data_IF_539665359742
#
_entry.id   IF_539665359742
#
_cell.length_a   1.000
_cell.length_b   1.000
_cell.length_c   1.000
_cell.angle_alpha   90.00
_cell.angle_beta   90.00
_cell.angle_gamma   90.00
#
_symmetry.space_group_name_H-M   'P 1'
#
loop_
_entity.id
_entity.type
_entity.pdbx_description
1 polymer ?
#
# COMPACT_ATOMS: atom_id res chain seq x y z
N UNK A 1 20.68 -9.37 3.96
CA UNK A 1 19.45 -8.99 3.24
C UNK A 1 19.00 -8.08 2.65
N UNK A 2 18.44 -8.01 1.09
CA UNK A 2 18.13 -6.51 0.75
C UNK A 2 16.54 -6.22 0.80
N UNK A 3 15.45 -5.39 1.68
CA UNK A 3 14.21 -5.49 1.42
C UNK A 3 13.77 -4.36 0.84
N UNK A 4 13.09 -4.55 0.02
CA UNK A 4 11.82 -3.31 -0.47
C UNK A 4 10.73 -3.30 -0.58
N UNK A 5 10.90 -2.10 0.03
CA UNK A 5 8.86 -1.97 0.93
C UNK A 5 8.26 -0.63 -0.41
N UNK A 6 7.08 -1.54 -0.92
CA UNK A 6 6.23 -0.53 -1.46
C UNK A 6 4.81 -0.01 -0.80
N UNK A 7 5.04 1.53 -0.60
CA UNK A 7 4.16 1.81 0.53
C UNK A 7 2.85 2.65 0.29
N UNK A 8 2.10 2.87 0.62
CA UNK A 8 0.48 3.34 0.09
C UNK A 8 0.91 4.96 0.62
N UNK A 9 1.93 5.48 1.45
CA UNK A 9 1.97 6.47 1.64
C UNK A 9 3.59 6.81 1.95
N UNK A 10 3.68 8.58 1.83
CA UNK A 10 4.70 9.36 1.59
C UNK A 10 6.12 8.91 2.98
N UNK A 11 7.23 8.36 3.41
CA UNK A 11 7.35 7.82 4.27
C UNK A 11 8.12 9.11 5.07
N UNK A 12 8.00 9.81 6.40
CA UNK A 12 8.93 10.69 6.88
C UNK A 12 10.37 11.12 6.63
N UNK A 13 11.10 9.91 6.48
CA UNK A 13 12.67 10.01 5.95
C UNK A 13 12.71 10.69 4.90
N UNK A 14 12.18 10.22 3.51
CA UNK A 14 11.60 10.77 2.53
C UNK A 14 11.88 12.34 2.54
N UNK A 15 10.77 12.55 3.40
CA UNK A 15 10.47 14.41 3.32
C UNK A 15 11.89 15.06 4.29
N UNK A 16 12.35 14.54 5.15
CA UNK A 16 13.19 15.09 5.95
C UNK A 16 14.79 14.96 4.82
N UNK A 17 14.82 14.00 4.05
CA UNK A 17 16.00 14.02 3.36
C UNK A 17 15.88 15.44 2.36
N UNK A 18 14.53 15.34 1.73
CA UNK A 18 14.30 16.59 1.04
C UNK A 18 14.65 17.89 1.37
N UNK A 19 14.64 18.00 3.03
CA UNK A 19 14.69 19.13 3.45
C UNK A 19 13.38 19.86 3.95
N UNK A 20 12.16 18.93 3.80
CA UNK A 20 10.85 19.50 3.69
C UNK A 20 10.63 19.41 5.52
N UNK A 21 9.56 19.47 6.25
CA UNK A 21 9.32 19.07 7.37
C UNK A 21 8.34 18.05 7.17
N UNK A 22 8.41 17.15 7.66
CA UNK A 22 7.57 16.11 7.67
C UNK A 22 6.02 16.61 8.37
N UNK A 23 4.88 17.03 7.96
CA UNK A 23 3.75 17.61 8.46
C UNK A 23 3.31 16.32 9.12
N UNK A 24 2.24 16.37 10.02
CA UNK A 24 1.57 15.39 10.37
C UNK A 24 0.77 14.46 9.31
N UNK A 25 1.05 14.44 8.55
CA UNK A 25 0.32 13.64 7.55
C UNK A 25 0.15 11.85 8.24
N UNK A 26 -0.84 11.97 8.59
CA UNK A 26 -0.84 10.65 9.65
C UNK A 26 -1.12 9.13 8.85
N UNK A 27 -0.96 9.43 7.32
CA UNK A 27 -1.21 8.15 6.29
C UNK A 27 -0.34 7.25 6.79
N UNK A 28 -0.37 5.74 6.64
CA UNK A 28 0.89 4.94 7.26
C UNK A 28 1.38 4.91 8.47
N UNK A 29 0.41 5.44 9.44
CA UNK A 29 0.94 5.45 10.99
C UNK A 29 1.89 4.15 11.48
N UNK A 30 1.25 3.04 11.36
CA UNK A 30 2.25 1.75 11.57
C UNK A 30 3.35 1.70 10.62
N UNK A 31 3.80 2.27 9.16
CA UNK A 31 4.66 1.43 8.49
C UNK A 31 5.98 2.58 8.98
N UNK A 32 6.07 3.60 10.04
CA UNK A 32 7.30 4.27 11.03
C UNK A 32 7.84 3.38 11.75
N UNK A 33 6.78 3.31 12.63
CA UNK A 33 7.33 2.36 13.62
C UNK A 33 7.48 0.93 13.25
N UNK A 34 7.66 0.13 12.52
CA UNK A 34 7.73 -1.04 11.92
C UNK A 34 9.06 -0.85 11.32
N UNK A 35 9.79 0.30 10.52
CA UNK A 35 10.87 1.24 10.13
C UNK A 35 11.80 0.48 10.98
N UNK A 36 11.52 1.40 12.41
CA UNK A 36 11.99 1.52 13.37
C UNK A 36 12.39 0.61 14.46
N UNK A 37 11.58 -0.08 14.55
CA UNK A 37 11.26 -1.99 14.77
C UNK A 37 12.47 -2.97 13.98
N UNK A 38 12.26 -2.79 12.73
CA UNK A 38 13.25 -3.39 12.00
C UNK A 38 14.89 -2.87 11.85
N UNK A 39 14.78 -1.83 11.84
CA UNK A 39 16.27 -1.10 12.37
C UNK A 39 16.88 -1.70 13.56
N UNK A 40 15.67 -1.81 14.59
CA UNK A 40 16.37 -2.29 16.36
C UNK A 40 16.38 -4.12 16.03
N UNK A 41 15.80 -4.31 15.72
CA UNK A 41 15.57 -6.01 16.08
C UNK A 41 16.36 -6.86 14.41
N UNK A 42 16.96 -6.46 13.47
CA UNK A 42 17.01 -6.61 12.29
C UNK A 42 18.00 -5.76 11.40
N UNK A 43 18.86 -5.12 12.00
CA UNK A 43 20.25 -4.40 11.35
C UNK A 43 20.71 -5.06 10.62
N UNK A 44 20.99 -5.85 10.24
CA UNK A 44 21.49 -6.78 8.92
C UNK A 44 20.62 -6.47 7.47
N UNK A 45 19.35 -6.33 7.74
CA UNK A 45 18.62 -5.84 6.73
C UNK A 45 18.78 -4.44 6.07
N UNK A 46 19.35 -4.64 4.78
CA UNK A 46 19.36 -3.21 4.25
C UNK A 46 17.95 -3.11 3.80
N UNK A 47 17.39 -2.06 3.85
CA UNK A 47 16.21 -1.70 3.25
C UNK A 47 16.19 -0.32 2.38
N UNK A 48 15.10 -0.48 1.25
CA UNK A 48 14.45 0.55 0.64
C UNK A 48 13.62 0.83 0.43
N UNK A 49 12.62 1.79 0.39
CA UNK A 49 11.63 2.55 0.33
C UNK A 49 10.80 2.97 -0.91
N UNK A 50 10.01 2.41 -1.21
CA UNK A 50 9.63 3.25 -3.02
C UNK A 50 7.60 3.33 -2.28
N UNK A 51 7.07 4.57 -2.79
CA UNK A 51 6.15 5.25 -2.68
C UNK A 51 5.78 6.41 -3.85
N UNK A 52 4.53 6.33 -4.34
CA UNK A 52 3.83 7.68 -5.38
C UNK A 52 4.27 8.91 -4.58
N UNK A 53 4.26 9.54 -5.48
CA UNK A 53 4.25 11.46 -5.33
C UNK A 53 4.13 11.63 -6.38
N UNK A 54 4.08 13.31 -5.94
CA UNK A 54 3.94 14.23 -7.06
C UNK A 54 4.62 14.33 -8.08
N UNK A 55 6.13 14.48 -8.10
CA UNK A 55 7.14 14.27 -8.60
C UNK A 55 8.17 13.63 -8.63
N UNK A 56 8.71 12.92 -9.43
CA UNK A 56 9.70 11.86 -8.91
C UNK A 56 10.92 12.27 -8.19
N UNK A 57 11.31 11.46 -7.02
CA UNK A 57 12.58 11.67 -6.32
C UNK A 57 13.50 10.66 -5.87
N UNK A 58 14.76 11.02 -4.95
CA UNK A 58 15.66 10.22 -4.44
C UNK A 58 16.25 10.47 -3.31
N UNK A 59 15.89 10.20 -2.35
CA UNK A 59 17.14 10.47 -1.03
C UNK A 59 17.49 9.35 -0.26
N UNK A 60 18.41 9.52 0.95
CA UNK A 60 19.35 8.22 1.32
C UNK A 60 19.06 9.16 2.80
N UNK A 61 18.47 8.54 3.95
CA UNK A 61 18.73 8.84 5.37
C UNK A 61 18.83 7.71 5.95
N UNK A 62 19.57 7.64 7.09
CA UNK A 62 19.89 6.77 7.93
C UNK A 62 20.22 5.32 7.39
N UNK A 63 20.52 5.37 6.25
CA UNK A 63 20.86 4.13 5.90
C UNK A 63 19.62 3.99 5.07
N UNK A 64 18.53 4.27 4.79
CA UNK A 64 17.80 4.55 4.21
C UNK A 64 17.55 4.32 2.81
N UNK A 65 17.41 4.18 1.60
CA UNK A 65 17.08 4.19 0.35
C UNK A 65 15.51 4.72 -0.25
N UNK A 66 14.92 5.83 -0.30
CA UNK A 66 13.66 6.35 -0.51
C UNK A 66 13.55 6.58 -1.77
N UNK A 67 12.76 6.15 -2.72
CA UNK A 67 11.84 6.83 -4.26
C UNK A 67 11.12 6.95 -4.39
N UNK A 68 10.83 7.81 -4.30
CA UNK A 68 9.56 8.83 -5.00
C UNK A 68 9.40 8.57 -6.16
N UNK A 69 8.37 7.77 -6.80
CA UNK A 69 8.16 7.24 -7.77
C UNK A 69 7.49 7.90 -8.83
N UNK A 70 6.78 8.89 -8.55
CA UNK A 70 6.19 10.06 -9.71
C UNK A 70 4.61 10.08 -9.19
N UNK A 71 3.84 10.12 -10.26
CA UNK A 71 2.02 9.84 -10.57
C UNK A 71 2.03 8.29 -11.52
N UNK A 72 1.59 7.59 -10.94
CA UNK A 72 0.92 6.49 -11.82
C UNK A 72 0.67 6.86 -12.74
N UNK A 73 0.53 7.89 -13.45
CA UNK A 73 -0.84 8.00 -14.78
C UNK A 73 0.61 8.64 -15.29
N UNK A 74 1.56 8.94 -15.05
CA UNK A 74 2.93 9.51 -15.69
C UNK A 74 3.37 7.85 -16.66
N UNK A 75 3.76 8.16 -17.87
CA UNK A 75 4.08 7.14 -19.33
C UNK A 75 5.60 6.45 -18.34
N UNK A 76 6.19 7.05 -17.81
CA UNK A 76 7.81 6.72 -16.85
C UNK A 76 7.32 6.33 -15.62
N UNK A 77 6.42 5.96 -15.05
CA UNK A 77 5.84 5.35 -13.90
C UNK A 77 6.84 4.08 -13.72
N UNK A 78 6.41 2.86 -15.08
CA UNK A 78 6.61 1.85 -14.90
C UNK A 78 8.12 1.63 -14.88
N UNK A 79 8.71 2.57 -15.83
CA UNK A 79 10.36 2.35 -15.71
C UNK A 79 10.81 2.91 -14.54
N UNK A 80 10.40 3.37 -13.78
CA UNK A 80 10.73 4.08 -12.30
C UNK A 80 10.79 2.59 -11.78
N UNK A 81 9.46 1.94 -11.24
CA UNK A 81 9.70 1.00 -10.54
C UNK A 81 10.09 0.57 -11.07
N UNK A 82 10.79 0.02 -12.59
CA UNK A 82 12.00 -1.32 -12.64
C UNK A 82 12.86 -0.55 -12.18
N UNK A 83 13.16 0.29 -12.47
CA UNK A 83 14.48 1.26 -11.76
C UNK A 83 14.97 1.39 -10.76
N UNK A 84 13.63 1.38 -9.51
CA UNK A 84 14.06 0.95 -8.28
C UNK A 84 14.37 -0.38 -8.22
N UNK A 85 13.67 -0.96 -8.08
CA UNK A 85 14.03 -2.74 -8.03
C UNK A 85 15.47 -3.06 -8.88
N UNK A 86 16.04 -2.91 -9.78
CA UNK A 86 17.49 -3.12 -10.28
C UNK A 86 18.02 -2.41 -9.09
N UNK A 87 18.35 -1.10 -9.25
CA UNK A 87 18.74 -0.73 -7.71
C UNK A 87 19.04 -1.11 -7.04
N UNK A 88 17.61 -1.20 -6.08
CA UNK A 88 17.60 -2.13 -4.55
C UNK A 88 18.07 -3.29 -4.60
N UNK A 89 17.88 -4.30 -5.77
CA UNK A 89 18.04 -5.98 -6.07
C UNK A 89 17.74 -6.40 -4.83
N UNK A 90 16.63 -6.53 -4.48
CA UNK A 90 15.55 -7.08 -3.57
C UNK A 90 15.78 -8.54 -3.52
N UNK A 91 16.15 -9.18 -2.55
CA UNK A 91 15.74 -10.60 -1.91
C UNK A 91 14.67 -10.71 -1.58
N UNK A 92 13.38 -9.81 -1.06
CA UNK A 92 12.41 -9.99 -0.84
C UNK A 92 11.86 -8.34 -0.79
N UNK A 93 10.36 -8.14 -2.14
CA UNK A 93 9.92 -7.06 -2.15
C UNK A 93 8.29 -7.27 -1.08
N UNK A 94 8.30 -6.04 -0.37
CA UNK A 94 6.72 -5.99 0.60
C UNK A 94 6.13 -5.18 0.03
N UNK A 95 4.46 -5.90 0.00
CA UNK A 95 3.98 -4.77 -0.68
C UNK A 95 3.11 -4.24 0.74
N UNK A 96 3.01 -3.36 1.19
CA UNK A 96 1.71 -2.58 2.55
C UNK A 96 0.61 -1.87 1.65
N UNK A 97 -0.14 -3.06 1.88
CA UNK A 97 -1.88 -2.80 1.40
C UNK A 97 -1.80 -3.41 -0.10
N UNK A 98 -3.15 -3.86 -0.10
CA UNK A 98 -3.70 -4.25 -1.57
C UNK A 98 -4.27 -2.78 -2.23
N UNK A 99 -4.33 -1.88 -1.87
CA UNK A 99 -5.28 -0.77 -1.87
C UNK A 99 -4.68 0.03 -3.56
N UNK A 100 -3.54 0.93 -2.93
CA UNK A 100 -3.17 1.52 -4.20
C UNK A 100 -1.86 1.59 -4.44
N UNK A 101 -0.88 1.39 -3.99
CA UNK A 101 0.14 0.85 -4.89
C UNK A 101 0.42 -0.31 -5.25
N UNK A 102 -0.14 -1.32 -5.04
CA UNK A 102 -0.04 -2.98 -5.28
C UNK A 102 -1.08 -2.42 -6.86
N UNK A 103 -1.98 -1.77 -6.71
CA UNK A 103 -2.99 -1.43 -8.07
C UNK A 103 -1.94 -1.13 -9.19
N UNK A 104 -0.75 -0.48 -9.12
CA UNK A 104 -0.37 0.17 -9.82
C UNK A 104 1.14 -0.82 -10.48
N UNK A 105 1.42 -1.48 -9.68
CA UNK A 105 2.62 -2.21 -9.62
C UNK A 105 2.51 -3.30 -11.15
N UNK A 106 3.79 -3.67 -11.79
CA UNK A 106 3.65 -4.64 -12.91
C UNK A 106 3.11 -6.13 -12.63
N UNK A 107 2.30 -6.86 -13.70
CA UNK A 107 1.65 -8.08 -13.02
C UNK A 107 3.18 -8.92 -13.00
N UNK A 108 4.41 -8.74 -13.77
CA UNK A 108 5.23 -9.51 -14.01
C UNK A 108 6.07 -9.31 -12.25
N UNK A 109 5.98 -8.28 -11.70
CA UNK A 109 6.64 -8.23 -10.46
C UNK A 109 5.72 -8.71 -9.49
N UNK A 110 4.69 -8.67 -9.20
CA UNK A 110 3.74 -9.43 -8.65
C UNK A 110 3.52 -10.83 -8.26
N UNK A 111 3.96 -11.63 -9.86
CA UNK A 111 3.96 -12.67 -9.56
C UNK A 111 5.87 -13.40 -9.21
N UNK A 112 6.45 -12.62 -9.27
CA UNK A 112 7.88 -12.94 -9.03
C UNK A 112 7.99 -13.39 -7.25
N UNK A 113 8.82 -14.56 -7.62
CA UNK A 113 8.42 -15.62 -6.21
C UNK A 113 9.23 -14.81 -4.68
N UNK A 114 9.27 -13.35 -5.41
CA UNK A 114 10.17 -12.61 -4.12
C UNK A 114 9.05 -11.81 -3.12
N UNK A 115 7.71 -11.92 -3.62
CA UNK A 115 6.74 -10.77 -3.28
C UNK A 115 6.31 -11.33 -2.31
N UNK A 116 5.62 -10.61 -0.84
CA UNK A 116 4.76 -10.58 -0.08
C UNK A 116 4.11 -9.54 0.42
N UNK A 117 2.32 -9.43 0.63
CA UNK A 117 1.45 -8.53 0.65
C UNK A 117 1.06 -8.79 1.97
N UNK A 118 1.28 -7.25 2.66
CA UNK A 118 0.52 -7.24 4.34
C UNK A 118 -1.37 -6.94 3.51
N UNK A 119 -1.98 -7.91 3.94
CA UNK A 119 -3.17 -7.29 4.22
C UNK A 119 -3.86 -5.83 5.15
N UNK A 120 -4.23 -5.14 4.54
CA UNK A 120 -4.74 -4.31 5.25
C UNK A 120 -6.05 -4.09 5.55
N UNK A 121 -6.63 -4.82 4.97
CA UNK A 121 -8.26 -4.98 5.03
C UNK A 121 -8.33 -5.57 3.64
N UNK A 122 -9.59 -6.18 3.31
CA UNK A 122 -10.23 -7.23 1.99
C UNK A 122 -11.15 -5.65 1.32
N UNK A 123 -10.80 -5.33 -0.07
CA UNK A 123 -11.89 -4.09 -0.46
C UNK A 123 -13.03 -5.20 -1.17
N UNK A 124 -13.04 -6.30 -1.10
CA UNK A 124 -14.07 -7.19 -1.56
C UNK A 124 -15.14 -6.84 -0.67
N UNK A 125 -14.64 -7.31 0.53
CA UNK A 125 -15.59 -7.08 1.99
C UNK A 125 -15.94 -5.83 2.80
N UNK A 126 -14.78 -4.98 2.16
CA UNK A 126 -15.36 -3.59 2.92
C UNK A 126 -16.69 -2.98 1.88
N UNK A 127 -16.82 -3.29 -0.04
CA UNK A 127 -17.35 -2.79 -0.47
C UNK A 127 -18.67 -3.62 -0.41
N UNK A 128 -18.99 -4.69 0.40
CA UNK A 128 -20.29 -5.21 0.40
C UNK A 128 -21.34 -4.17 1.60
N UNK A 129 -20.01 -4.01 2.47
CA UNK A 129 -20.09 -3.26 3.84
C UNK A 129 -20.21 -1.25 3.53
N UNK A 130 -19.90 -1.04 2.74
CA UNK A 130 -19.60 0.79 2.32
C UNK A 130 -19.71 1.80 3.05
N UNK A 131 -21.18 1.60 3.49
CA UNK A 131 -21.74 2.47 4.45
C UNK A 131 -22.01 2.14 5.86
N UNK A 132 -21.69 0.65 6.01
CA UNK A 132 -21.68 0.29 7.58
C UNK A 132 -23.10 0.49 8.49
N UNK A 133 -23.43 0.36 7.38
CA UNK A 133 -25.50 -0.25 7.79
C UNK A 133 -26.62 1.40 7.62
N UNK A 134 -25.34 2.44 6.94
CA UNK A 134 -26.46 3.73 6.29
C UNK A 134 -27.24 3.46 5.44
N UNK A 135 -28.19 4.34 4.85
CA UNK A 135 -28.58 4.06 3.55
C UNK A 135 -28.15 5.40 2.81
N UNK A 136 -28.38 5.56 1.61
CA UNK A 136 -27.61 6.42 0.92
C UNK A 136 -28.71 8.02 1.05
N UNK A 137 -29.83 7.47 1.85
CA UNK A 137 -30.54 8.63 2.33
C UNK A 137 -30.45 9.51 3.39
N UNK A 138 -29.64 8.33 4.41
CA UNK A 138 -28.40 9.08 5.82
C UNK A 138 -27.32 9.63 5.21
N UNK A 139 -26.78 9.48 3.84
CA UNK A 139 -25.78 10.50 3.42
C UNK A 139 -25.90 11.63 3.19
N UNK A 140 -27.12 11.83 2.45
CA UNK A 140 -27.12 13.11 1.72
C UNK A 140 -27.24 14.32 2.05
N UNK A 141 -27.88 14.31 3.21
CA UNK A 141 -27.10 15.73 4.60
C UNK A 141 -25.90 16.16 4.47
N UNK A 142 -24.62 14.97 4.24
CA UNK A 142 -23.21 15.19 3.74
C UNK A 142 -22.48 15.40 2.82
N UNK A 143 -23.40 15.31 1.74
CA UNK A 143 -22.71 15.51 0.14
C UNK A 143 -22.49 16.87 0.36
N UNK A 144 -21.73 17.08 0.19
CA UNK A 144 -20.15 18.10 -0.25
C UNK A 144 -20.78 19.02 -1.34
N UNK A 145 -21.18 20.00 -1.66
CA UNK A 145 -21.40 20.83 -2.72
C UNK A 145 -20.69 21.61 -3.52
N UNK A 146 -19.05 21.40 -3.08
CA UNK A 146 -17.64 21.80 -3.71
C UNK A 146 -17.42 20.68 -4.65
N UNK A 147 -17.74 19.31 -4.21
CA UNK A 147 -17.21 17.79 -4.66
C UNK A 147 -18.31 18.09 -6.47
N UNK A 148 -19.34 18.39 -6.40
CA UNK A 148 -20.42 18.71 -7.26
C UNK A 148 -19.93 19.60 -8.46
N UNK A 149 -19.27 20.45 -7.69
CA UNK A 149 -18.83 22.07 -8.54
C UNK A 149 -17.50 21.76 -8.99
N UNK A 150 -16.74 20.75 -8.27
CA UNK A 150 -15.48 20.18 -9.00
C UNK A 150 -15.41 19.09 -9.87
N UNK A 151 -16.87 18.41 -10.27
CA UNK A 151 -16.60 16.97 -10.80
C UNK A 151 -16.38 16.26 -10.17
N UNK A 152 -15.70 16.31 -8.51
CA UNK A 152 -15.54 15.05 -8.04
C UNK A 152 -16.72 13.71 -7.99
N UNK A 153 -15.94 12.48 -7.93
CA UNK A 153 -16.79 11.59 -7.49
C UNK A 153 -17.93 11.44 -6.05
N UNK A 154 -19.26 11.41 -6.56
CA UNK A 154 -19.80 11.70 -5.29
C UNK A 154 -19.54 9.99 -4.38
N UNK A 155 -20.34 9.69 -3.22
CA UNK A 155 -20.58 8.60 -2.36
C UNK A 155 -20.70 7.56 -3.05
N UNK A 156 -21.77 7.54 -3.94
CA UNK A 156 -22.28 6.51 -4.62
C UNK A 156 -21.46 5.90 -5.63
N UNK A 157 -20.57 7.12 -5.97
CA UNK A 157 -19.74 6.75 -7.71
C UNK A 157 -18.66 5.98 -6.71
N UNK A 158 -17.92 6.22 -5.47
CA UNK A 158 -16.81 5.74 -5.15
C UNK A 158 -16.93 4.54 -4.79
N UNK A 159 -18.03 3.76 -4.19
CA UNK A 159 -18.51 2.65 -3.26
C UNK A 159 -18.76 1.54 -4.78
N UNK A 160 -19.42 2.36 -5.95
CA UNK A 160 -19.90 1.52 -7.17
C UNK A 160 -18.07 1.55 -8.00
N UNK A 161 -17.39 2.11 -7.61
CA UNK A 161 -16.30 1.84 -8.41
C UNK A 161 -15.04 0.52 -7.41
N UNK A 162 -15.61 1.38 -6.18
CA UNK A 162 -14.98 -0.26 -4.98
C UNK A 162 -15.72 -1.39 -5.32
N UNK A 163 -16.51 -1.42 -6.30
CA UNK A 163 -17.64 -2.60 -5.76
C UNK A 163 -17.33 -3.14 -7.67
N UNK A 164 -17.26 -2.67 -8.60
CA UNK A 164 -16.84 -2.62 -9.92
C UNK A 164 -15.45 -2.87 -10.12
N UNK A 165 -14.45 -1.94 -9.66
CA UNK A 165 -13.04 -1.79 -10.41
C UNK A 165 -12.21 -2.19 -9.51
N UNK A 166 -12.18 -1.84 -7.69
CA UNK A 166 -11.41 -2.22 -7.17
C UNK A 166 -11.18 -3.33 -6.30
N UNK A 167 -12.06 -4.29 -6.13
CA UNK A 167 -12.74 -5.51 -5.49
C UNK A 167 -12.28 -6.30 -6.48
N UNK A 168 -12.85 -6.56 -7.77
CA UNK A 168 -11.94 -7.08 -8.45
C UNK A 168 -10.88 -7.41 -8.94
N UNK A 169 -10.26 -5.95 -8.68
CA UNK A 169 -9.12 -6.28 -9.32
C UNK A 169 -7.68 -6.92 -8.08
N UNK A 170 -8.23 -5.90 -6.77
CA UNK A 170 -7.43 -6.71 -5.42
C UNK A 170 -7.72 -8.31 -5.70
N UNK A 171 -8.54 -8.97 -6.34
CA UNK A 171 -8.78 -10.54 -6.06
C UNK A 171 -7.85 -11.15 -7.51
N UNK A 172 -7.84 -10.42 -8.32
CA UNK A 172 -6.95 -10.52 -9.62
C UNK A 172 -5.52 -11.11 -9.17
N UNK A 173 -5.32 -9.50 -8.49
CA UNK A 173 -4.12 -9.34 -8.07
C UNK A 173 -3.71 -10.64 -6.78
N UNK A 174 -4.09 -10.77 -5.92
CA UNK A 174 -3.95 -11.74 -4.84
C UNK A 174 -3.93 -13.33 -5.23
N UNK A 175 -4.39 -13.27 -6.91
CA UNK A 175 -4.07 -14.82 -7.21
C UNK A 175 -2.80 -14.88 -8.07
N UNK A 176 -1.99 -13.81 -7.86
CA UNK A 176 -0.87 -14.18 -8.47
C UNK A 176 0.62 -13.67 -7.42
N UNK A 177 -0.30 -13.30 -6.52
CA UNK A 177 0.79 -13.21 -4.91
C UNK A 177 1.10 -14.80 -4.21
N UNK A 178 2.66 -14.91 -4.28
CA UNK A 178 3.18 -16.24 -3.78
C UNK A 178 2.89 -16.25 -2.04
N UNK A 179 2.67 -15.05 -1.49
CA UNK A 179 2.48 -14.84 0.02
C UNK A 179 1.78 -13.44 0.63
N UNK A 180 1.43 -13.86 1.68
CA UNK A 180 0.68 -13.29 2.48
C UNK A 180 1.22 -12.95 3.64
N UNK A 181 1.28 -11.42 4.20
CA UNK A 181 0.86 -11.41 5.83
C UNK A 181 -0.32 -10.57 6.10
N UNK A 182 -0.82 -11.02 7.39
CA UNK A 182 -2.39 -10.84 7.50
C UNK A 182 -2.54 -10.87 9.41
N UNK A 183 -3.86 -10.07 9.75
CA UNK A 183 -3.53 -10.00 11.37
C UNK A 183 -4.79 -11.00 11.62
N UNK A 184 -5.38 -11.70 10.98
CA UNK A 184 -6.41 -12.74 11.49
C UNK A 184 -6.77 -13.63 10.93
N UNK A 185 -7.96 -14.62 10.94
CA UNK A 185 -8.27 -15.83 10.66
C UNK A 185 -9.36 -15.50 9.18
N UNK A 186 -9.91 -14.18 9.23
CA UNK A 186 -10.88 -13.88 8.41
C UNK A 186 -10.05 -13.65 7.30
N UNK A 187 -8.93 -12.79 7.10
CA UNK A 187 -7.71 -12.42 6.16
C UNK A 187 -7.05 -13.77 5.35
N UNK A 188 -6.62 -14.84 6.50
CA UNK A 188 -6.55 -16.57 6.02
C UNK A 188 -7.09 -16.75 5.23
N UNK A 189 -8.15 -16.83 5.81
CA UNK A 189 -9.46 -17.75 4.65
C UNK A 189 -10.21 -16.94 3.81
N UNK A 190 -9.97 -15.62 3.66
CA UNK A 190 -9.96 -15.50 2.51
C UNK A 190 -9.30 -15.15 1.52
N UNK A 191 -7.69 -15.60 1.88
CA UNK A 191 -6.81 -15.73 1.00
C UNK A 191 -6.88 -16.95 0.69
N UNK A 192 -6.91 -18.26 1.47
CA UNK A 192 -6.82 -19.46 0.97
C UNK A 192 -7.77 -19.93 -0.04
N UNK A 193 -9.35 -18.63 -0.22
CA UNK A 193 -10.45 -19.18 -0.87
C UNK A 193 -9.63 -17.94 -2.20
N UNK A 194 -8.88 -17.59 -2.57
CA UNK A 194 -8.71 -16.75 -3.60
C UNK A 194 -7.25 -17.27 -4.50
N UNK A 195 -6.39 -17.79 -3.23
CA UNK A 195 -5.18 -17.97 -3.62
C UNK A 195 -4.48 -19.07 -2.91
N UNK A 196 -5.48 -20.66 -3.19
CA UNK A 196 -4.98 -21.85 -2.13
C UNK A 196 -3.52 -22.45 -1.98
N UNK A 197 -2.72 -22.11 -2.91
CA UNK A 197 -1.19 -22.15 -2.89
C UNK A 197 -0.18 -20.81 -2.28
N UNK A 198 -0.99 -19.87 -2.07
CA UNK A 198 0.23 -18.91 -1.31
C UNK A 198 -0.06 -19.29 -0.46
N UNK A 199 1.53 -18.92 0.82
CA UNK A 199 2.03 -19.07 1.82
C UNK A 199 1.09 -17.97 2.40
N UNK A 200 0.91 -18.12 3.81
CA UNK A 200 0.06 -17.05 4.35
C UNK A 200 0.54 -17.18 5.88
N UNK A 201 1.15 -16.24 6.42
CA UNK A 201 2.14 -15.83 7.62
C UNK A 201 0.93 -14.75 8.47
N UNK A 202 0.69 -15.20 9.93
CA UNK A 202 0.21 -14.10 10.57
C UNK A 202 1.01 -13.25 11.31
N UNK A 203 0.98 -11.91 11.23
CA UNK A 203 1.81 -10.87 11.60
C UNK A 203 0.95 -9.49 12.34
N UNK A 204 1.07 -9.11 13.45
CA UNK A 204 0.56 -8.32 13.65
C UNK A 204 0.62 -7.25 13.43
N UNK A 205 0.32 -5.76 13.58
CA UNK A 205 0.80 -4.20 13.48
C UNK A 205 1.67 -3.91 14.71
N UNK A 206 2.68 -3.34 14.41
CA UNK A 206 3.36 -2.48 15.39
C UNK A 206 2.98 -1.23 15.79
N UNK A 207 2.45 -0.87 16.81
CA UNK A 207 2.05 0.44 17.56
C UNK A 207 3.07 1.12 17.54
N UNK A 208 2.80 2.51 17.26
CA UNK A 208 3.36 3.53 17.84
C UNK A 208 3.89 3.91 19.22
N UNK A 209 4.75 4.27 19.89
CA UNK A 209 4.87 4.41 20.94
C UNK A 209 3.62 5.69 22.18
N UNK A 210 3.16 6.33 21.25
CA UNK A 210 2.36 7.42 21.60
C UNK A 210 1.13 6.77 21.98
N UNK A 211 0.74 4.97 21.38
CA UNK A 211 -0.36 4.36 21.41
C UNK A 211 0.48 3.13 22.40
#
# INVERSE_FOLDING_TARGET
MNVLWFTNGIMPGYLTGLGKKAGQAITGCWTPALLDALRRFAPDVRLSVAFRTPTPGFTQVDGVDYYGLGDSADGAFLERVEQCVRTARPDVIHIHGAEAMAQVLPDALLASGKVVLSLQGIMEEVAKSYLGGLTWADMKPFENIVRRLFRRPNEQQIAAAWKTQRAPRERELCRRIPAFMGRTRFDRDWIRRVNPAAAYFHVDEILRPEF
#
